data_IF_185345080874
#
_entry.id   IF_185345080874
#
_cell.length_a   1.000
_cell.length_b   1.000
_cell.length_c   1.000
_cell.angle_alpha   90.00
_cell.angle_beta   90.00
_cell.angle_gamma   90.00
#
_symmetry.space_group_name_H-M   'P 1'
#
loop_
_entity.id
_entity.type
_entity.pdbx_description
1 polymer ?
#
# COMPACT_ATOMS: atom_id res chain seq x y z
N UNK A 1 -33.00 -39.41 51.79
CA UNK A 1 -32.68 -40.55 50.53
C UNK A 1 -33.72 -40.17 49.52
N UNK A 2 -32.84 -39.60 48.31
CA UNK A 2 -34.01 -39.37 47.49
C UNK A 2 -34.65 -37.89 47.45
N UNK A 3 -34.71 -36.77 46.24
CA UNK A 3 -34.22 -37.07 45.23
C UNK A 3 -34.77 -34.93 44.54
N UNK A 4 -33.94 -34.66 43.60
CA UNK A 4 -34.68 -33.26 42.64
C UNK A 4 -33.36 -32.32 42.94
N UNK A 5 -32.17 -32.51 42.91
CA UNK A 5 -31.49 -31.61 42.30
C UNK A 5 -31.64 -31.65 40.85
N UNK A 6 -33.22 -31.05 40.61
CA UNK A 6 -32.96 -30.43 39.23
C UNK A 6 -32.26 -29.71 38.65
N UNK A 7 -31.35 -30.08 37.47
CA UNK A 7 -30.52 -29.16 36.34
C UNK A 7 -31.51 -27.95 36.19
N UNK A 8 -31.15 -26.94 36.94
CA UNK A 8 -30.87 -25.31 36.30
C UNK A 8 -29.62 -25.56 36.00
N UNK A 9 -29.30 -26.90 34.56
CA UNK A 9 -28.70 -25.97 33.24
C UNK A 9 -29.77 -25.42 32.95
N UNK A 10 -29.92 -23.96 32.35
CA UNK A 10 -30.07 -23.01 31.96
C UNK A 10 -28.97 -23.12 30.70
N UNK A 11 -29.40 -23.71 30.10
CA UNK A 11 -29.52 -23.66 28.48
C UNK A 11 -29.95 -22.41 28.11
N UNK A 12 -28.96 -21.49 27.78
CA UNK A 12 -28.37 -20.24 27.21
C UNK A 12 -28.61 -21.04 25.94
N UNK A 13 -30.08 -21.26 25.26
CA UNK A 13 -30.20 -21.80 24.23
C UNK A 13 -29.95 -20.32 23.56
N UNK A 14 -28.95 -19.66 23.10
CA UNK A 14 -28.30 -19.44 22.19
C UNK A 14 -29.44 -19.80 20.84
N UNK A 15 -30.96 -18.84 20.86
CA UNK A 15 -31.32 -19.00 19.53
C UNK A 15 -30.32 -18.67 17.99
N UNK A 16 -29.40 -19.28 17.79
CA UNK A 16 -28.57 -18.70 16.56
C UNK A 16 -30.45 -18.67 15.87
N UNK A 17 -30.49 -17.57 15.19
CA UNK A 17 -31.91 -17.42 14.61
C UNK A 17 -31.54 -18.57 13.30
N UNK A 18 -32.15 -19.40 12.71
CA UNK A 18 -32.03 -19.87 12.08
C UNK A 18 -32.61 -19.44 10.93
N UNK A 19 -31.48 -18.38 10.04
CA UNK A 19 -31.97 -17.87 8.60
C UNK A 19 -32.50 -19.03 7.91
N UNK A 20 -34.24 -18.70 7.40
CA UNK A 20 -34.98 -18.86 6.53
C UNK A 20 -34.51 -19.09 5.33
N UNK A 21 -34.76 -20.89 4.93
CA UNK A 21 -34.49 -21.36 3.37
C UNK A 21 -35.00 -20.48 2.64
N UNK A 22 -36.12 -19.71 2.89
CA UNK A 22 -36.40 -18.71 2.04
C UNK A 22 -35.95 -17.37 1.59
N UNK A 23 -35.13 -17.02 2.48
CA UNK A 23 -34.35 -15.85 2.43
C UNK A 23 -33.10 -15.99 2.12
N UNK A 24 -32.33 -17.24 2.29
CA UNK A 24 -31.24 -17.62 1.97
C UNK A 24 -31.27 -17.41 0.38
N UNK A 25 -32.32 -18.10 -0.21
CA UNK A 25 -32.62 -18.47 -1.13
C UNK A 25 -32.78 -17.16 -2.47
N UNK A 26 -33.79 -16.01 -1.49
CA UNK A 26 -33.42 -14.28 -2.39
C UNK A 26 -32.40 -14.03 -2.14
N UNK A 27 -31.67 -14.48 -1.37
CA UNK A 27 -30.49 -13.78 -0.94
C UNK A 27 -29.14 -14.40 -2.60
N UNK A 28 -29.35 -16.06 -2.67
CA UNK A 28 -28.38 -16.36 -3.50
C UNK A 28 -29.25 -16.16 -5.49
N UNK A 29 -30.30 -15.62 -5.33
CA UNK A 29 -31.23 -16.13 -6.49
C UNK A 29 -30.47 -13.95 -7.05
N UNK A 30 -30.70 -13.49 -6.05
CA UNK A 30 -30.31 -12.30 -6.40
C UNK A 30 -28.59 -11.67 -6.50
N UNK A 31 -27.90 -12.39 -5.76
CA UNK A 31 -26.66 -12.60 -6.32
C UNK A 31 -26.22 -13.18 -7.61
N UNK A 32 -26.56 -14.29 -7.88
CA UNK A 32 -26.04 -15.29 -9.10
C UNK A 32 -26.74 -14.30 -10.69
N UNK A 33 -28.02 -13.82 -10.03
CA UNK A 33 -28.49 -12.50 -10.84
C UNK A 33 -27.86 -11.08 -11.21
N UNK A 34 -26.90 -11.13 -10.41
CA UNK A 34 -26.50 -9.58 -10.45
C UNK A 34 -27.72 -8.67 -9.70
N UNK A 35 -28.42 -8.84 -9.34
CA UNK A 35 -29.63 -8.21 -8.98
C UNK A 35 -29.51 -6.92 -8.01
N UNK A 36 -29.74 -5.44 -8.35
CA UNK A 36 -29.46 -4.21 -7.20
C UNK A 36 -30.23 -4.17 -6.47
N UNK A 37 -31.17 -5.01 -6.45
CA UNK A 37 -32.01 -5.63 -5.08
C UNK A 37 -30.74 -6.54 -3.87
N UNK A 38 -30.51 -6.90 -4.19
CA UNK A 38 -29.19 -7.88 -3.18
C UNK A 38 -28.93 -6.36 -2.04
N UNK A 39 -28.51 -5.54 -2.56
CA UNK A 39 -28.12 -4.15 -1.77
C UNK A 39 -29.14 -4.33 -0.29
N UNK A 40 -30.43 -4.64 -0.06
CA UNK A 40 -31.31 -4.69 0.95
C UNK A 40 -30.58 -5.96 1.97
N UNK A 41 -29.71 -6.55 1.46
CA UNK A 41 -28.95 -8.01 2.47
C UNK A 41 -27.87 -7.44 2.66
N UNK A 42 -27.32 -6.19 2.14
CA UNK A 42 -26.09 -6.16 2.88
C UNK A 42 -26.50 -5.23 4.41
N UNK A 43 -25.82 -5.63 5.13
CA UNK A 43 -25.51 -5.47 6.38
C UNK A 43 -25.48 -3.71 6.37
N UNK A 44 -25.97 -2.99 7.12
CA UNK A 44 -26.79 -1.28 7.50
C UNK A 44 -25.09 -1.10 7.06
N UNK A 45 -24.52 -1.25 8.19
CA UNK A 45 -23.13 -0.36 8.28
C UNK A 45 -22.50 -0.65 7.41
N UNK A 46 -21.76 -1.74 6.86
CA UNK A 46 -20.95 -2.57 5.45
C UNK A 46 -21.74 -1.30 4.42
N UNK A 47 -23.37 -1.49 4.30
CA UNK A 47 -23.70 -0.51 3.03
C UNK A 47 -23.38 0.51 3.23
N UNK A 48 -23.47 1.47 4.45
CA UNK A 48 -22.99 3.11 4.77
C UNK A 48 -21.60 3.43 4.46
N UNK A 49 -20.50 2.05 4.84
CA UNK A 49 -19.21 2.13 5.14
C UNK A 49 -19.01 2.17 3.31
N UNK A 50 -19.63 1.44 2.55
CA UNK A 50 -19.56 1.79 1.27
C UNK A 50 -19.27 2.90 0.23
N UNK A 51 -20.68 3.21 0.79
CA UNK A 51 -21.22 4.43 0.00
C UNK A 51 -20.71 5.69 0.76
N UNK A 52 -20.15 5.55 1.93
CA UNK A 52 -19.35 6.58 2.53
C UNK A 52 -18.67 7.96 2.04
N UNK A 53 -18.18 8.05 1.27
CA UNK A 53 -16.64 8.87 0.21
C UNK A 53 -18.11 9.16 -1.10
N UNK A 54 -19.01 8.53 -0.91
CA UNK A 54 -19.45 8.49 -2.45
C UNK A 54 -18.85 8.55 -3.84
N UNK A 55 -18.01 7.43 -3.85
CA UNK A 55 -17.14 7.07 -4.71
C UNK A 55 -18.20 5.94 -5.29
N UNK A 56 -18.37 6.45 -6.75
CA UNK A 56 -19.18 5.03 -7.71
C UNK A 56 -18.32 4.89 -8.60
N UNK A 57 -18.81 4.00 -9.57
CA UNK A 57 -17.79 2.77 -10.54
C UNK A 57 -18.71 3.40 -11.66
N UNK A 58 -18.78 3.50 -13.16
CA UNK A 58 -19.12 3.45 -13.94
C UNK A 58 -19.99 2.33 -15.01
N UNK A 59 -21.24 1.92 -14.69
CA UNK A 59 -21.64 0.69 -15.42
C UNK A 59 -21.74 -0.66 -14.40
N UNK A 60 -21.45 -0.20 -13.19
CA UNK A 60 -21.47 -1.19 -11.83
C UNK A 60 -22.37 -0.87 -10.93
N UNK A 61 -23.61 -1.87 -11.02
CA UNK A 61 -25.06 -1.41 -10.22
C UNK A 61 -24.91 -1.52 -8.77
N UNK A 62 -23.87 -2.28 -8.19
CA UNK A 62 -23.43 -2.17 -6.64
C UNK A 62 -22.01 -2.39 -6.50
N UNK A 63 -21.62 -1.35 -5.74
CA UNK A 63 -20.68 -1.13 -5.84
C UNK A 63 -19.81 -2.30 -4.46
N UNK A 64 -20.70 -2.45 -3.74
CA UNK A 64 -20.10 -3.61 -2.37
C UNK A 64 -19.76 -4.99 -2.67
N UNK A 65 -20.17 -5.27 -4.43
CA UNK A 65 -19.51 -6.90 -4.66
C UNK A 65 -18.58 -6.77 -6.00
N UNK A 66 -17.92 -5.97 -6.41
CA UNK A 66 -16.67 -5.41 -7.05
C UNK A 66 -16.07 -6.46 -6.58
N UNK A 67 -15.33 -6.86 -7.72
CA UNK A 67 -14.53 -8.19 -7.43
C UNK A 67 -14.78 -9.44 -7.04
N UNK A 68 -16.20 -9.54 -6.31
CA UNK A 68 -17.13 -10.55 -5.56
C UNK A 68 -18.14 -11.26 -6.19
N UNK A 69 -18.83 -10.22 -7.52
CA UNK A 69 -19.57 -10.41 -8.61
C UNK A 69 -19.83 -11.84 -8.99
N UNK A 70 -20.70 -12.31 -9.66
CA UNK A 70 -21.06 -13.39 -10.53
C UNK A 70 -20.61 -13.17 -11.88
N UNK A 71 -20.26 -14.08 -12.62
CA UNK A 71 -19.86 -13.52 -13.71
C UNK A 71 -21.04 -13.30 -14.68
N UNK A 72 -21.24 -12.88 -15.57
CA UNK A 72 -22.31 -12.61 -16.63
C UNK A 72 -22.66 -14.05 -17.24
N UNK A 73 -23.57 -14.45 -16.44
CA UNK A 73 -24.32 -15.93 -16.95
C UNK A 73 -25.70 -15.66 -17.45
N UNK A 74 -26.20 -16.98 -18.13
CA UNK A 74 -27.60 -17.08 -17.87
C UNK A 74 -28.11 -17.57 -17.06
N UNK A 75 -29.30 -16.54 -16.53
CA UNK A 75 -29.87 -16.31 -15.41
C UNK A 75 -31.40 -17.74 -15.15
N UNK A 76 -31.09 -18.81 -16.42
CA UNK A 76 -31.95 -19.84 -16.03
C UNK A 76 -30.72 -21.05 -15.37
N UNK A 77 -29.36 -20.63 -15.12
CA UNK A 77 -28.93 -21.79 -14.76
C UNK A 77 -28.82 -22.25 -13.56
N UNK A 78 -29.47 -23.43 -12.79
CA UNK A 78 -29.69 -24.47 -12.16
C UNK A 78 -27.97 -23.74 -10.61
N UNK A 79 -28.40 -23.50 -9.57
CA UNK A 79 -27.56 -23.44 -9.02
C UNK A 79 -27.76 -24.07 -7.40
N UNK A 80 -26.64 -24.44 -6.82
CA UNK A 80 -27.00 -25.27 -5.30
C UNK A 80 -26.33 -24.12 -4.49
N UNK A 81 -26.99 -23.92 -2.98
CA UNK A 81 -26.37 -23.01 -1.96
C UNK A 81 -26.75 -23.74 -0.70
N UNK A 82 -25.33 -23.81 0.07
CA UNK A 82 -25.35 -24.67 1.06
C UNK A 82 -24.65 -23.49 2.22
N UNK A 83 -25.60 -23.50 3.67
CA UNK A 83 -24.89 -22.67 4.36
C UNK A 83 -24.14 -23.27 5.92
N UNK A 84 -23.31 -22.95 6.17
CA UNK A 84 -21.93 -23.48 7.45
C UNK A 84 -22.35 -22.70 8.67
N UNK A 85 -22.14 -22.90 9.53
CA UNK A 85 -22.29 -22.03 10.82
C UNK A 85 -21.00 -21.79 11.01
N UNK A 86 -19.94 -20.73 11.28
CA UNK A 86 -18.60 -20.39 11.70
C UNK A 86 -18.59 -20.24 12.35
N UNK A 87 -17.98 -18.66 13.03
CA UNK A 87 -18.18 -18.44 14.10
C UNK A 87 -18.89 -16.82 14.61
N UNK A 88 -19.24 -16.69 16.15
CA UNK A 88 -19.83 -15.02 16.51
C UNK A 88 -21.03 -15.24 15.87
N UNK A 89 -21.99 -16.00 15.60
CA UNK A 89 -23.56 -16.02 14.77
C UNK A 89 -23.35 -15.95 13.50
N UNK A 90 -21.89 -15.84 13.18
CA UNK A 90 -22.26 -15.61 11.19
C UNK A 90 -21.70 -17.06 10.93
N UNK A 91 -22.26 -17.10 9.21
CA UNK A 91 -22.50 -18.20 8.77
C UNK A 91 -22.30 -17.89 7.05
N UNK A 92 -21.42 -18.91 6.46
CA UNK A 92 -20.61 -18.92 5.79
C UNK A 92 -21.92 -19.60 4.17
N UNK A 93 -22.30 -18.55 3.66
CA UNK A 93 -22.84 -19.10 2.75
C UNK A 93 -22.21 -19.46 0.98
N UNK A 94 -22.19 -20.43 0.87
CA UNK A 94 -21.55 -20.94 -0.24
C UNK A 94 -22.36 -21.61 -1.75
N UNK A 95 -22.39 -20.64 -2.75
CA UNK A 95 -23.11 -21.11 -4.21
C UNK A 95 -22.42 -21.79 -4.71
N UNK A 96 -22.88 -22.43 -5.64
CA UNK A 96 -22.07 -23.19 -6.68
C UNK A 96 -22.96 -23.31 -7.73
N UNK A 97 -22.11 -23.53 -8.81
CA UNK A 97 -22.41 -23.49 -10.74
C UNK A 97 -21.84 -24.77 -11.25
N UNK A 98 -22.25 -25.92 -11.07
CA UNK A 98 -21.61 -26.98 -11.52
C UNK A 98 -21.10 -26.69 -12.80
N UNK A 99 -22.01 -26.66 -13.36
CA UNK A 99 -22.03 -26.80 -14.98
C UNK A 99 -21.13 -25.32 -15.52
N UNK A 100 -20.90 -24.34 -14.69
CA UNK A 100 -19.79 -23.31 -15.08
C UNK A 100 -18.62 -23.69 -14.06
N UNK A 101 -18.53 -24.50 -13.23
CA UNK A 101 -17.27 -24.99 -12.78
C UNK A 101 -17.17 -23.24 -10.94
N UNK A 102 -18.16 -22.89 -11.23
CA UNK A 102 -18.44 -21.52 -10.21
C UNK A 102 -18.25 -21.76 -8.71
N UNK A 103 -17.60 -21.31 -7.78
CA UNK A 103 -18.09 -21.52 -6.62
C UNK A 103 -17.44 -20.30 -5.94
N UNK A 104 -18.87 -19.72 -5.44
CA UNK A 104 -18.57 -18.49 -4.25
C UNK A 104 -19.01 -18.40 -3.32
N UNK A 105 -18.18 -17.14 -1.80
CA UNK A 105 -18.68 -17.57 -0.72
C UNK A 105 -18.85 -15.82 -0.07
N UNK A 106 -19.58 -16.11 0.84
CA UNK A 106 -20.60 -14.72 1.36
C UNK A 106 -20.34 -15.40 2.64
N UNK A 107 -20.11 -14.08 3.78
CA UNK A 107 -20.20 -14.11 4.69
C UNK A 107 -21.64 -13.50 5.30
N UNK A 108 -22.22 -14.08 6.49
CA UNK A 108 -23.79 -13.68 6.41
C UNK A 108 -23.51 -13.47 8.05
N UNK A 109 -23.95 -12.40 9.07
CA UNK A 109 -24.36 -11.77 9.97
C UNK A 109 -25.89 -11.86 9.96
N UNK A 110 -26.75 -12.63 10.75
CA UNK A 110 -27.92 -11.73 11.39
C UNK A 110 -28.76 -12.18 9.58
N UNK A 111 -28.58 -12.93 8.77
CA UNK A 111 -28.99 -12.62 7.38
C UNK A 111 -28.32 -11.70 6.75
N UNK A 112 -27.43 -10.95 6.99
CA UNK A 112 -27.05 -10.20 6.27
C UNK A 112 -25.68 -9.90 5.66
N UNK A 113 -25.13 -9.84 4.33
CA UNK A 113 -23.64 -10.26 3.36
C UNK A 113 -22.86 -8.89 4.25
N UNK A 114 -22.02 -9.70 4.98
CA UNK A 114 -20.96 -8.71 5.02
C UNK A 114 -19.65 -8.81 4.38
N UNK A 115 -18.39 -8.37 4.24
CA UNK A 115 -17.38 -7.71 3.93
C UNK A 115 -16.75 -9.10 4.64
N UNK A 116 -15.34 -9.77 3.42
CA UNK A 116 -14.08 -10.27 4.14
C UNK A 116 -13.83 -9.91 5.22
N UNK A 117 -13.26 -8.89 5.15
CA UNK A 117 -12.64 -7.33 5.78
C UNK A 117 -13.57 -7.40 7.32
N UNK A 118 -14.12 -7.00 6.77
CA UNK A 118 -15.69 -6.71 8.47
C UNK A 118 -15.37 -7.97 8.93
N UNK A 119 -15.33 -9.18 8.74
CA UNK A 119 -15.67 -10.61 9.32
C UNK A 119 -14.17 -10.97 10.35
N UNK A 120 -13.11 -10.49 9.61
CA UNK A 120 -12.10 -11.33 9.81
C UNK A 120 -11.29 -10.49 10.94
N UNK A 121 -11.97 -8.99 10.96
CA UNK A 121 -11.36 -7.77 11.74
C UNK A 121 -12.01 -7.63 13.07
N UNK A 122 -13.02 -8.23 13.22
CA UNK A 122 -14.47 -7.76 13.99
C UNK A 122 -13.72 -7.91 15.50
N UNK A 123 -12.28 -8.58 15.73
CA UNK A 123 -11.95 -8.74 17.57
C UNK A 123 -10.72 -8.26 17.34
N UNK A 124 -10.36 -7.42 16.05
CA UNK A 124 -8.70 -6.43 16.27
C UNK A 124 -9.14 -5.38 17.06
N UNK A 125 -7.62 -4.61 17.55
CA UNK A 125 -7.67 -3.43 18.04
C UNK A 125 -7.82 -2.21 16.86
N UNK A 126 -8.63 -1.55 17.40
CA UNK A 126 -8.78 -0.26 16.27
C UNK A 126 -7.85 0.84 16.99
N UNK A 127 -7.45 1.31 16.34
CA UNK A 127 -6.88 2.90 16.41
C UNK A 127 -7.16 3.87 16.15
N UNK A 128 -7.33 5.25 16.02
CA UNK A 128 -7.95 6.37 15.41
C UNK A 128 -6.66 7.24 15.42
N UNK A 129 -6.89 8.25 14.11
CA UNK A 129 -6.27 9.39 13.97
C UNK A 129 -6.98 10.60 12.90
N UNK A 130 -6.60 11.42 12.94
CA UNK A 130 -7.39 12.73 12.03
C UNK A 130 -8.29 11.89 10.80
N UNK A 131 -7.39 11.23 10.00
CA UNK A 131 -7.90 11.08 8.79
C UNK A 131 -8.23 9.42 8.80
N UNK A 132 -7.50 8.98 9.70
CA UNK A 132 -7.77 7.42 9.64
C UNK A 132 -8.56 6.30 11.02
N UNK A 133 -9.10 5.27 10.79
CA UNK A 133 -9.37 4.45 11.56
C UNK A 133 -8.45 2.87 11.18
N UNK A 134 -7.68 2.66 12.01
CA UNK A 134 -6.94 1.95 11.83
C UNK A 134 -7.80 0.38 12.56
N UNK A 135 -7.53 -0.58 12.00
CA UNK A 135 -7.59 -2.42 12.15
C UNK A 135 -6.67 -3.25 12.52
N UNK A 136 -5.93 -3.55 13.65
CA UNK A 136 -4.74 -3.96 14.23
C UNK A 136 -4.65 -5.21 14.42
N UNK A 137 -4.34 -6.30 13.93
CA UNK A 137 -4.51 -7.77 14.26
C UNK A 137 -3.55 -7.80 15.17
N UNK A 138 -2.18 -7.56 15.37
CA UNK A 138 -1.03 -7.42 16.62
C UNK A 138 -0.85 -6.46 16.96
N UNK A 139 -1.08 -5.43 17.77
CA UNK A 139 -0.74 -3.86 18.59
C UNK A 139 0.99 -4.21 18.60
N UNK A 140 1.89 -5.43 18.55
CA UNK A 140 3.29 -5.09 18.81
C UNK A 140 3.87 -5.01 17.13
N UNK A 141 3.17 -4.74 16.18
CA UNK A 141 3.85 -4.63 14.85
C UNK A 141 3.03 -2.82 14.14
N UNK A 142 2.26 -1.90 15.12
CA UNK A 142 2.01 -1.09 14.72
C UNK A 142 2.45 -0.13 15.87
N UNK A 143 3.00 1.48 15.82
CA UNK A 143 3.45 2.11 16.58
C UNK A 143 2.92 3.66 16.01
N UNK A 144 3.16 4.47 16.90
CA UNK A 144 2.02 5.93 16.78
C UNK A 144 2.93 6.86 15.66
N UNK A 145 4.78 6.35 15.20
CA UNK A 145 5.63 7.10 14.13
C UNK A 145 4.90 6.67 12.81
N UNK A 146 4.29 5.34 12.66
CA UNK A 146 3.86 4.74 11.55
C UNK A 146 2.46 5.60 11.12
N UNK A 147 1.59 5.77 12.38
CA UNK A 147 0.17 6.93 12.14
C UNK A 147 0.95 8.42 11.85
N UNK A 148 1.56 8.78 12.23
CA UNK A 148 2.19 10.18 12.51
C UNK A 148 2.57 10.15 10.83
N UNK A 149 3.18 9.13 10.16
CA UNK A 149 4.13 9.37 8.71
C UNK A 149 2.46 9.16 7.67
N UNK A 150 2.17 8.04 7.77
CA UNK A 150 0.25 8.10 7.18
C UNK A 150 -0.61 9.47 7.23
N UNK A 151 -0.28 10.12 8.48
CA UNK A 151 -1.04 11.49 8.08
C UNK A 151 -0.16 12.62 7.71
N UNK A 152 0.86 12.57 7.33
CA UNK A 152 1.67 13.57 6.91
C UNK A 152 1.71 13.29 5.58
N UNK A 153 1.95 12.17 4.87
CA UNK A 153 1.65 11.49 3.64
C UNK A 153 -0.12 12.03 3.12
N UNK A 154 -1.29 12.30 3.45
CA UNK A 154 -2.46 11.84 3.30
C UNK A 154 -2.54 13.64 2.82
N UNK A 155 -2.04 14.54 4.24
CA UNK A 155 -1.68 15.76 4.38
C UNK A 155 -0.98 16.36 2.96
N UNK A 156 -0.14 16.25 2.48
CA UNK A 156 1.19 16.45 1.45
C UNK A 156 0.15 16.22 0.00
N UNK A 157 -0.23 14.86 0.38
CA UNK A 157 -1.07 14.83 -0.94
C UNK A 157 -2.64 15.58 -1.15
N UNK A 158 -3.27 15.83 -0.56
CA UNK A 158 -4.41 17.23 -0.70
C UNK A 158 -3.78 18.06 -0.93
N UNK A 159 -2.43 18.51 -0.58
CA UNK A 159 -1.93 19.96 -1.23
C UNK A 159 -1.67 19.47 -2.60
N UNK A 160 -0.82 18.15 -2.98
CA UNK A 160 -0.33 17.89 -4.23
C UNK A 160 -1.84 17.85 -5.08
N UNK A 161 -2.81 17.20 -4.72
CA UNK A 161 -3.57 17.08 -5.72
C UNK A 161 -4.84 18.03 -5.33
N UNK A 162 -4.92 18.98 -4.61
CA UNK A 162 -5.64 20.25 -4.65
C UNK A 162 -6.82 19.63 -4.06
N UNK A 163 -7.02 19.28 -3.01
CA UNK A 163 -8.14 18.95 -2.33
C UNK A 163 -9.16 19.63 -1.63
N UNK A 164 -10.07 20.28 -1.71
CA UNK A 164 -11.17 21.63 -1.32
C UNK A 164 -11.06 21.06 0.47
N UNK A 165 -11.37 21.95 0.91
CA UNK A 165 -11.63 22.20 2.63
C UNK A 165 -12.76 20.98 2.60
N UNK A 166 -13.79 20.92 1.95
CA UNK A 166 -15.38 19.87 2.20
C UNK A 166 -14.57 18.39 1.83
N UNK A 167 -13.77 18.25 1.07
CA UNK A 167 -13.34 16.94 0.45
C UNK A 167 -11.98 16.83 1.90
N UNK A 168 -11.43 17.22 2.67
CA UNK A 168 -10.66 17.56 3.39
C UNK A 168 -11.36 16.92 4.67
N UNK A 169 -12.69 17.56 4.99
CA UNK A 169 -13.28 17.39 6.39
C UNK A 169 -14.36 16.32 5.98
N UNK A 170 -14.53 16.12 4.50
CA UNK A 170 -15.08 14.35 4.38
C UNK A 170 -13.95 13.44 4.89
N UNK A 171 -13.12 13.10 4.38
CA UNK A 171 -12.16 12.15 4.84
C UNK A 171 -11.87 12.43 6.34
N UNK A 172 -11.73 13.50 7.06
CA UNK A 172 -11.77 13.99 8.57
C UNK A 172 -13.15 13.23 8.98
N UNK A 173 -13.51 13.20 8.93
CA UNK A 173 -15.39 12.44 9.83
C UNK A 173 -15.56 11.30 9.01
N UNK A 174 -15.08 10.66 7.74
CA UNK A 174 -15.76 9.39 7.53
C UNK A 174 -14.54 8.04 7.70
N UNK A 175 -13.21 9.14 7.70
CA UNK A 175 -11.92 8.13 7.94
C UNK A 175 -11.69 7.14 6.58
N UNK A 176 -10.37 6.90 6.90
CA UNK A 176 -9.74 5.67 5.74
C UNK A 176 -9.61 4.68 6.54
N UNK A 177 -10.08 3.34 6.39
CA UNK A 177 -10.25 2.50 6.93
C UNK A 177 -8.98 1.83 7.00
N UNK A 178 -7.87 1.66 7.49
CA UNK A 178 -6.69 0.93 7.42
C UNK A 178 -6.27 -0.77 8.08
N UNK A 179 -6.51 -1.44 7.61
CA UNK A 179 -6.31 -2.91 7.87
C UNK A 179 -5.00 -3.67 8.12
N UNK A 180 -4.13 -3.23 9.36
CA UNK A 180 -2.88 -4.03 9.07
C UNK A 180 -2.94 -5.39 9.53
N UNK A 181 -2.48 -6.37 8.85
CA UNK A 181 -2.52 -7.41 9.04
C UNK A 181 -1.29 -7.98 9.36
N UNK A 182 -1.07 -8.98 10.36
CA UNK A 182 0.10 -9.40 10.75
C UNK A 182 1.76 -10.35 9.55
N UNK A 183 0.38 -10.82 8.83
CA UNK A 183 1.26 -11.92 8.12
C UNK A 183 0.43 -12.13 6.11
N UNK A 184 0.85 -12.46 5.31
CA UNK A 184 0.49 -12.71 4.07
C UNK A 184 -0.74 -13.62 4.61
N UNK A 185 -0.67 -14.96 5.22
CA UNK A 185 -2.01 -16.01 5.08
C UNK A 185 -2.99 -14.62 5.69
N UNK A 186 -2.99 -13.83 6.23
CA UNK A 186 -4.01 -12.79 7.34
C UNK A 186 -4.62 -12.07 5.89
N UNK A 187 -3.70 -11.66 5.69
CA UNK A 187 -3.87 -10.80 4.37
C UNK A 187 -5.04 -11.38 3.01
N UNK A 188 -4.45 -12.55 2.89
CA UNK A 188 -5.06 -13.01 1.83
C UNK A 188 -6.55 -14.12 2.47
N UNK A 189 -6.40 -14.32 3.50
CA UNK A 189 -7.98 -14.15 4.52
C UNK A 189 -8.76 -12.95 4.02
N UNK A 190 -8.32 -11.80 4.51
CA UNK A 190 -8.82 -10.95 4.48
C UNK A 190 -9.39 -9.77 3.10
N UNK A 191 -8.71 -10.11 2.79
CA UNK A 191 -9.01 -10.02 0.78
C UNK A 191 -9.13 -10.50 -0.09
N UNK A 192 -9.20 -11.86 0.19
CA UNK A 192 -9.28 -12.74 -0.64
C UNK A 192 -8.23 -13.17 -1.59
N UNK A 193 -7.01 -12.13 -1.63
CA UNK A 193 -5.61 -12.64 -2.61
C UNK A 193 -4.34 -12.67 -1.67
N UNK A 194 -3.60 -13.55 -2.73
CA UNK A 194 -2.50 -13.64 -2.32
C UNK A 194 -1.84 -12.16 -2.77
N UNK A 195 -1.23 -11.35 -1.42
CA UNK A 195 -0.84 -9.91 -1.81
C UNK A 195 -0.08 -9.33 -0.78
N UNK A 196 0.25 -8.46 -0.64
CA UNK A 196 1.11 -7.66 0.74
C UNK A 196 0.42 -6.39 0.63
N UNK A 197 -0.42 -5.67 -0.09
CA UNK A 197 -1.31 -4.75 0.00
C UNK A 197 -2.55 -4.95 -0.86
N UNK A 198 -3.63 -3.99 -0.72
CA UNK A 198 -4.60 -3.17 -1.91
C UNK A 198 -5.44 -2.88 -1.27
N UNK A 199 -5.91 -1.80 -2.28
CA UNK A 199 -6.93 -1.22 -1.81
C UNK A 199 -8.33 -1.81 -2.69
N UNK A 200 -9.14 -2.04 -1.64
CA UNK A 200 -10.88 -2.99 -1.99
C UNK A 200 -11.40 -1.14 -2.20
N UNK A 201 -11.62 -1.46 -3.30
CA UNK A 201 -13.06 -0.86 -4.61
C UNK A 201 -14.00 -0.66 -3.91
N UNK A 202 -14.55 -1.93 -3.45
CA UNK A 202 -15.99 -2.30 -3.06
C UNK A 202 -15.86 -1.58 -1.13
N UNK A 203 -15.12 -1.48 -0.86
CA UNK A 203 -15.25 -0.57 0.51
C UNK A 203 -14.56 0.48 0.75
N UNK A 204 -13.98 0.99 -0.11
CA UNK A 204 -12.99 2.07 0.04
C UNK A 204 -12.01 1.81 1.61
N UNK A 205 -11.30 0.35 1.40
CA UNK A 205 -10.55 -0.46 2.42
C UNK A 205 -9.11 -0.47 2.11
N UNK A 206 -8.18 0.05 3.03
CA UNK A 206 -6.79 -0.49 2.65
C UNK A 206 -6.16 -1.35 3.68
N UNK A 207 -5.81 -2.39 3.31
CA UNK A 207 -5.88 -3.85 3.58
C UNK A 207 -4.35 -4.35 3.41
N UNK A 208 -3.32 -4.12 4.54
CA UNK A 208 -2.04 -4.23 4.02
C UNK A 208 -0.87 -5.42 5.20
N UNK A 209 0.04 -5.77 5.07
CA UNK A 209 1.20 -6.37 5.50
C UNK A 209 1.91 -5.31 6.19
N UNK A 210 2.45 -3.63 5.35
CA UNK A 210 3.39 -2.24 6.19
C UNK A 210 2.89 -1.25 6.63
N UNK A 211 3.39 -1.17 7.58
CA UNK A 211 3.47 -0.10 8.86
C UNK A 211 2.44 1.07 7.97
N UNK A 212 3.10 1.29 7.17
CA UNK A 212 2.91 2.63 6.16
C UNK A 212 2.66 2.68 4.50
N UNK A 213 1.56 1.49 3.91
CA UNK A 213 1.16 1.96 2.79
C UNK A 213 0.88 2.94 2.06
N UNK A 214 1.67 3.72 1.40
CA UNK A 214 1.13 5.02 0.82
C UNK A 214 1.05 4.45 -0.42
N UNK A 215 1.36 3.79 -1.06
CA UNK A 215 1.11 3.19 -2.87
C UNK A 215 -0.38 3.02 -2.71
N UNK A 216 -1.45 1.89 -1.75
CA UNK A 216 -2.65 1.77 -1.81
C UNK A 216 -3.37 2.97 -1.13
N UNK A 217 -2.95 3.89 -0.59
CA UNK A 217 -3.52 5.31 -0.34
C UNK A 217 -3.93 6.18 -1.27
N UNK A 218 -2.54 6.45 -2.63
CA UNK A 218 -2.59 6.96 -3.69
C UNK A 218 -4.21 6.13 -4.41
N UNK A 219 -4.21 5.03 -4.71
CA UNK A 219 -5.44 4.44 -5.38
C UNK A 219 -6.64 4.88 -4.77
N UNK A 220 -6.96 4.81 -3.38
CA UNK A 220 -7.63 5.44 -2.96
C UNK A 220 -8.40 7.28 -2.87
N UNK A 221 -7.47 7.70 -2.90
CA UNK A 221 -7.02 9.50 -3.08
C UNK A 221 -7.46 10.03 -4.69
N UNK A 222 -7.20 9.24 -5.36
CA UNK A 222 -7.12 9.47 -6.81
C UNK A 222 -8.58 9.23 -7.03
N UNK A 223 -9.34 8.12 -6.85
CA UNK A 223 -10.54 7.92 -6.88
C UNK A 223 -11.18 9.09 -6.17
N UNK A 224 -11.56 9.24 -4.64
CA UNK A 224 -11.94 10.17 -4.32
C UNK A 224 -11.78 11.53 -4.98
N UNK A 225 -10.59 11.53 -5.61
CA UNK A 225 -10.43 13.02 -6.21
C UNK A 225 -11.70 13.31 -7.55
N UNK A 226 -11.68 11.52 -8.04
CA UNK A 226 -12.54 11.78 -9.45
C UNK A 226 -14.33 11.21 -9.00
N UNK A 227 -14.16 10.54 -8.56
CA UNK A 227 -15.68 10.55 -7.25
C UNK A 227 -16.37 9.45 -8.42
N UNK A 228 -16.98 9.75 -9.59
CA UNK A 228 -17.26 8.91 -10.24
C UNK A 228 -16.11 8.30 -11.58
N UNK A 229 -15.66 7.21 -11.23
CA UNK A 229 -14.60 6.48 -11.97
C UNK A 229 -15.05 5.43 -12.95
N UNK A 230 -14.50 5.05 -14.30
CA UNK A 230 -14.58 4.12 -14.94
C UNK A 230 -13.85 2.83 -14.00
N UNK A 231 -14.50 1.48 -14.10
CA UNK A 231 -13.99 0.81 -13.20
C UNK A 231 -12.12 0.40 -14.04
N UNK A 232 -11.45 0.39 -15.34
CA UNK A 232 -10.29 -0.08 -15.29
C UNK A 232 -9.70 1.63 -15.38
N UNK A 233 -8.38 1.75 -15.17
CA UNK A 233 -7.61 2.96 -15.72
C UNK A 233 -6.06 2.14 -16.12
N UNK A 234 -5.79 2.38 -17.48
CA UNK A 234 -4.60 2.66 -18.26
C UNK A 234 -3.24 1.72 -16.93
N UNK A 235 -2.63 1.26 -16.58
CA UNK A 235 -1.64 0.15 -15.63
C UNK A 235 -0.71 1.55 -15.63
N UNK A 236 -0.09 1.96 -17.06
CA UNK A 236 0.84 2.73 -16.62
C UNK A 236 0.49 4.13 -15.64
N UNK A 237 -0.25 4.87 -15.69
CA UNK A 237 -1.20 6.06 -15.31
C UNK A 237 -1.33 5.47 -13.95
N UNK A 238 -2.27 4.40 -13.46
CA UNK A 238 -2.58 4.15 -12.03
C UNK A 238 -1.69 3.96 -11.20
N UNK A 239 -0.74 2.68 -11.84
CA UNK A 239 0.64 2.19 -11.01
C UNK A 239 1.64 3.16 -10.66
N UNK A 240 1.79 3.80 -12.13
CA UNK A 240 2.51 5.09 -12.12
C UNK A 240 2.35 6.44 -11.06
N UNK A 241 1.15 6.87 -10.77
CA UNK A 241 0.24 7.62 -9.58
C UNK A 241 1.58 6.95 -8.44
N UNK A 242 0.69 5.88 -8.32
CA UNK A 242 1.13 5.18 -6.93
C UNK A 242 2.72 5.09 -6.38
N UNK A 243 3.00 4.49 -7.75
CA UNK A 243 4.63 4.71 -7.09
C UNK A 243 5.46 6.09 -6.98
N UNK A 244 4.80 7.04 -7.74
CA UNK A 244 5.50 8.19 -7.99
C UNK A 244 5.98 8.91 -6.24
N UNK A 245 4.66 9.07 -5.86
CA UNK A 245 4.28 9.53 -4.64
C UNK A 245 4.51 8.37 -3.68
N UNK A 246 3.91 6.67 -3.68
CA UNK A 246 3.44 5.99 -2.39
C UNK A 246 4.79 4.93 -2.78
N UNK A 247 5.58 5.09 -3.75
CA UNK A 247 6.63 4.12 -3.54
C UNK A 247 6.08 2.33 -3.55
N UNK A 248 6.81 1.38 -3.36
CA UNK A 248 6.44 0.10 -3.40
C UNK A 248 6.67 -0.74 -2.61
N UNK A 249 6.10 -1.59 -1.91
CA UNK A 249 6.52 -2.91 -1.79
C UNK A 249 7.18 -2.70 0.19
N UNK A 250 7.23 -1.36 0.32
CA UNK A 250 7.91 -1.18 1.52
C UNK A 250 9.61 -0.07 1.27
N UNK A 251 9.32 -0.12 0.00
CA UNK A 251 10.56 0.91 -0.64
C UNK A 251 9.78 1.61 -0.72
N UNK A 252 10.49 3.04 -0.20
CA UNK A 252 10.24 4.54 -0.52
C UNK A 252 10.18 4.89 -1.66
N UNK A 253 9.23 6.58 -1.66
CA UNK A 253 9.00 6.79 -3.68
C UNK A 253 10.22 7.08 -4.11
N UNK A 254 11.39 7.94 -3.43
CA UNK A 254 12.85 8.20 -4.56
C UNK A 254 13.59 6.72 -4.72
N UNK A 255 13.87 5.64 -3.60
CA UNK A 255 13.99 4.86 -4.11
C UNK A 255 13.89 3.59 -5.30
N UNK A 256 12.68 3.89 -5.13
CA UNK A 256 11.73 3.25 -6.02
C UNK A 256 12.04 4.15 -7.47
N UNK A 257 12.13 5.43 -7.57
CA UNK A 257 12.22 6.89 -9.07
C UNK A 257 13.64 6.15 -9.17
N UNK A 258 14.76 6.51 -8.16
CA UNK A 258 16.25 5.74 -8.75
C UNK A 258 16.39 4.34 -9.37
N UNK A 259 15.48 3.49 -9.08
CA UNK A 259 15.37 2.42 -9.45
C UNK A 259 15.06 2.79 -11.20
N UNK A 260 14.13 3.23 -11.55
CA UNK A 260 13.69 3.93 -12.38
C UNK A 260 14.65 4.32 -13.26
N UNK A 261 15.39 5.60 -12.83
CA UNK A 261 15.98 6.20 -13.61
C UNK A 261 17.21 5.08 -14.08
N UNK A 262 17.98 4.23 -13.31
CA UNK A 262 18.55 3.05 -13.56
C UNK A 262 18.40 2.35 -15.46
N UNK A 263 17.06 1.86 -14.75
CA UNK A 263 16.42 1.18 -16.00
C UNK A 263 16.65 1.90 -17.43
N UNK A 264 15.78 3.06 -17.12
CA UNK A 264 15.62 3.87 -18.67
C UNK A 264 17.58 4.75 -18.70
N UNK A 265 18.44 4.77 -18.29
CA UNK A 265 19.78 5.24 -18.26
C UNK A 265 20.53 4.07 -19.28
N UNK A 266 19.97 2.66 -18.26
CA UNK A 266 20.62 1.02 -18.90
C UNK A 266 20.03 0.76 -20.06
N UNK A 267 18.99 1.60 -21.02
CA UNK A 267 18.40 1.06 -21.92
C UNK A 267 17.50 -0.41 -21.88
N UNK A 268 17.41 -0.88 -20.69
CA UNK A 268 16.02 -2.11 -19.95
C UNK A 268 15.40 -1.82 -20.13
N UNK A 269 14.26 -0.56 -20.51
CA UNK A 269 13.15 -0.25 -20.75
C UNK A 269 13.21 0.87 -20.82
N UNK A 270 11.96 1.59 -21.46
CA UNK A 270 11.59 3.25 -21.07
C UNK A 270 10.32 3.34 -21.60
N UNK A 271 9.68 4.52 -20.81
CA UNK A 271 8.35 4.81 -20.76
C UNK A 271 7.75 4.71 -22.52
N UNK A 272 7.87 4.59 -23.79
CA UNK A 272 7.41 4.98 -24.43
C UNK A 272 6.70 3.31 -25.32
N UNK A 273 7.19 2.36 -24.59
CA UNK A 273 6.63 1.16 -24.91
C UNK A 273 5.79 0.31 -23.59
N UNK A 274 6.05 1.06 -22.72
CA UNK A 274 5.04 0.58 -21.17
C UNK A 274 3.55 2.06 -21.29
N UNK A 275 3.21 2.66 -22.76
CA UNK A 275 2.21 3.09 -23.02
C UNK A 275 1.46 2.01 -23.43
N UNK A 276 1.94 0.83 -23.67
CA UNK A 276 0.69 0.03 -24.41
C UNK A 276 0.55 -0.86 -23.29
N UNK A 277 -1.01 -1.10 -22.63
CA UNK A 277 -1.27 -1.65 -21.68
C UNK A 277 -1.11 -3.40 -21.76
N UNK A 278 -1.35 -3.73 -22.66
CA UNK A 278 -0.37 -5.37 -23.18
C UNK A 278 1.09 -5.56 -22.78
N UNK A 279 1.86 -4.24 -23.63
CA UNK A 279 3.27 -4.35 -23.05
C UNK A 279 3.63 -4.34 -21.90
N UNK A 280 2.94 -3.16 -20.78
CA UNK A 280 3.03 -3.18 -19.56
C UNK A 280 2.39 -4.40 -18.53
N UNK A 281 1.74 -4.79 -18.83
CA UNK A 281 0.98 -6.35 -17.99
C UNK A 281 2.18 -7.14 -18.13
N UNK A 282 2.70 -7.36 -19.26
CA UNK A 282 3.85 -8.51 -19.52
C UNK A 282 5.07 -8.22 -19.33
N UNK A 283 5.31 -6.76 -18.91
CA UNK A 283 7.08 -6.30 -18.25
C UNK A 283 6.78 -7.01 -16.94
N UNK A 284 7.67 -7.06 -16.16
CA UNK A 284 8.05 -7.40 -14.58
C UNK A 284 7.61 -6.16 -13.96
N UNK A 285 6.89 -6.17 -12.73
CA UNK A 285 6.62 -5.16 -12.24
C UNK A 285 7.63 -4.07 -11.57
N UNK A 286 8.72 -5.24 -11.37
CA UNK A 286 9.99 -4.60 -10.99
C UNK A 286 11.27 -4.05 -11.73
N UNK A 287 10.65 -3.88 -13.02
CA UNK A 287 10.39 -2.84 -14.34
C UNK A 287 9.29 -1.72 -14.86
N UNK A 288 8.58 -2.02 -14.98
CA UNK A 288 7.29 -1.32 -15.02
C UNK A 288 6.82 -0.43 -14.23
N UNK A 289 6.79 -0.46 -12.88
CA UNK A 289 6.64 0.46 -12.24
C UNK A 289 7.39 1.38 -11.64
N UNK A 290 8.64 1.00 -11.20
CA UNK A 290 9.89 2.00 -11.14
C UNK A 290 9.48 3.21 -12.63
N UNK A 291 9.55 2.81 -13.53
CA UNK A 291 9.60 3.42 -14.91
C UNK A 291 8.39 4.60 -15.10
N UNK A 292 7.39 4.14 -15.15
CA UNK A 292 5.64 4.17 -15.05
C UNK A 292 5.73 5.19 -14.01
N UNK A 293 6.37 5.58 -12.71
CA UNK A 293 6.65 5.86 -11.12
C UNK A 293 7.30 7.62 -11.90
N UNK A 294 8.50 7.45 -12.56
CA UNK A 294 9.54 8.27 -12.88
C UNK A 294 8.94 9.08 -13.64
N UNK A 295 8.27 8.54 -14.72
CA UNK A 295 7.92 9.08 -16.23
C UNK A 295 6.30 10.08 -15.51
N UNK A 296 5.21 9.65 -14.74
CA UNK A 296 4.56 10.55 -13.94
C UNK A 296 4.86 11.55 -13.02
N UNK A 297 6.08 11.30 -12.31
CA UNK A 297 6.68 12.41 -11.28
C UNK A 297 6.77 13.07 -12.58
N UNK A 298 7.60 13.19 -13.63
CA UNK A 298 8.17 13.80 -14.55
C UNK A 298 6.62 14.77 -15.72
N UNK A 299 5.07 14.00 -15.84
CA UNK A 299 4.47 14.75 -16.07
C UNK A 299 3.30 15.41 -15.27
N UNK A 300 3.59 14.99 -14.16
CA UNK A 300 2.96 15.97 -13.25
C UNK A 300 3.89 17.60 -13.00
N UNK A 301 5.26 17.11 -13.07
CA UNK A 301 6.02 18.81 -12.98
C UNK A 301 5.74 19.64 -14.07
N UNK A 302 5.62 18.61 -15.48
CA UNK A 302 5.67 19.46 -17.05
C UNK A 302 4.20 19.80 -17.00
N UNK A 303 3.14 19.20 -16.78
CA UNK A 303 1.73 19.52 -16.93
C UNK A 303 0.89 19.95 -15.76
N UNK A 304 1.22 19.94 -14.38
CA UNK A 304 0.70 19.95 -13.40
C UNK A 304 -0.59 18.84 -13.33
N UNK A 305 -0.60 18.96 -11.55
CA UNK A 305 -1.90 17.57 -11.46
C UNK A 305 -3.11 17.81 -12.14
N UNK A 306 -4.03 18.51 -12.74
CA UNK A 306 -5.16 19.31 -12.86
C UNK A 306 -5.23 18.31 -14.43
N UNK A 307 -4.05 18.71 -15.13
CA UNK A 307 -3.99 18.41 -16.39
C UNK A 307 -3.47 16.22 -16.78
N UNK A 308 -2.92 15.79 -15.73
CA UNK A 308 -2.40 14.68 -15.20
C UNK A 308 -3.76 13.97 -14.84
N UNK A 309 -4.79 14.45 -14.30
CA UNK A 309 -6.14 14.08 -13.65
C UNK A 309 -7.10 13.70 -15.32
N UNK A 310 -6.72 14.87 -15.69
CA UNK A 310 -7.73 14.83 -17.16
C UNK A 310 -7.42 13.81 -17.70
N UNK A 311 -5.76 13.68 -18.32
CA UNK A 311 -5.35 12.65 -18.93
C UNK A 311 -5.44 10.87 -18.08
N UNK A 312 -5.33 10.96 -16.78
CA UNK A 312 -5.86 9.40 -16.31
C UNK A 312 -7.19 9.42 -16.28
N UNK A 313 -8.71 10.41 -16.18
CA UNK A 313 -9.21 9.87 -16.76
C UNK A 313 -9.54 9.64 -18.43
N UNK A 314 -9.12 10.67 -19.43
CA UNK A 314 -9.23 10.04 -20.65
C UNK A 314 -8.80 8.66 -21.00
N UNK A 315 -7.66 7.95 -20.24
CA UNK A 315 -7.58 6.59 -20.07
C UNK A 315 -7.96 5.74 -19.10
N UNK A 316 -9.28 5.79 -18.91
CA UNK A 316 -9.98 5.12 -18.17
C UNK A 316 -11.49 5.16 -18.81
N UNK A 317 -11.88 3.66 -18.78
CA UNK A 317 -12.59 3.05 -19.28
C UNK A 317 -13.67 1.43 -18.41
N UNK A 318 -14.76 1.64 -18.44
CA UNK A 318 -15.75 0.42 -17.63
C UNK A 318 -16.12 -0.80 -18.70
N UNK A 319 -16.11 -0.79 -19.72
CA UNK A 319 -16.51 -1.96 -20.90
C UNK A 319 -15.87 -1.72 -21.69
N UNK A 320 -14.85 -1.08 -21.98
CA UNK A 320 -14.26 -1.71 -24.01
C UNK A 320 -12.67 -1.11 -23.21
N UNK A 321 -11.88 -2.23 -22.80
CA UNK A 321 -10.54 -1.91 -22.61
C UNK A 321 -9.57 -1.76 -23.98
N UNK A 322 -10.25 -1.89 -24.87
CA UNK A 322 -9.11 -1.09 -26.49
C UNK A 322 -8.95 0.48 -26.10
N UNK A 323 -10.34 1.00 -25.83
CA UNK A 323 -9.96 2.66 -25.61
C UNK A 323 -8.77 2.96 -24.52
N UNK A 324 -8.76 1.91 -23.99
CA UNK A 324 -7.05 2.28 -22.91
C UNK A 324 -5.96 1.12 -23.68
N UNK A 325 -6.25 0.72 -24.54
CA UNK A 325 -4.74 -0.07 -24.93
C UNK A 325 -3.72 0.13 -25.01
N UNK A 326 -3.52 1.99 -25.93
CA UNK A 326 -2.48 2.73 -25.52
C UNK A 326 -2.28 4.11 -25.55
N UNK A 327 -1.94 4.60 -24.36
CA UNK A 327 -1.58 6.19 -24.40
C UNK A 327 -1.14 6.61 -25.77
N UNK A 328 -1.94 7.52 -26.41
CA UNK A 328 -1.32 8.38 -27.75
C UNK A 328 -0.21 9.17 -27.05
N UNK A 329 1.37 8.87 -27.70
CA UNK A 329 2.55 10.15 -27.27
C UNK A 329 1.91 11.46 -27.47
N UNK A 330 1.03 11.81 -28.49
CA UNK A 330 0.33 13.18 -28.67
C UNK A 330 0.14 14.12 -27.35
N UNK A 331 -0.62 13.22 -26.70
CA UNK A 331 -0.98 13.69 -25.23
C UNK A 331 -0.02 13.96 -24.09
N UNK A 332 1.26 13.65 -24.38
CA UNK A 332 2.54 13.47 -23.48
C UNK A 332 3.61 14.95 -23.93
N UNK A 333 4.29 15.58 -22.72
CA UNK A 333 5.21 16.46 -23.44
C UNK A 333 6.43 15.68 -24.27
N UNK A 334 7.36 15.86 -25.38
CA UNK A 334 7.94 16.43 -25.97
C UNK A 334 9.41 15.15 -25.66
N UNK A 335 9.70 14.22 -26.00
CA UNK A 335 11.03 13.24 -25.61
C UNK A 335 11.72 14.26 -25.21
N UNK A 336 12.53 15.50 -25.75
CA UNK A 336 13.74 16.41 -25.15
C UNK A 336 13.45 16.54 -23.30
N UNK A 337 12.72 17.55 -23.16
CA UNK A 337 12.25 17.08 -21.79
C UNK A 337 12.07 16.05 -21.25
N UNK A 338 12.05 15.02 -21.37
CA UNK A 338 11.95 13.86 -20.55
C UNK A 338 13.54 13.66 -20.16
N UNK A 339 14.25 13.76 -21.50
CA UNK A 339 15.70 13.33 -21.83
C UNK A 339 16.49 14.44 -20.03
N UNK A 340 16.14 15.84 -20.22
CA UNK A 340 16.50 16.66 -19.65
C UNK A 340 16.33 16.83 -18.28
N UNK A 341 15.06 15.91 -18.11
CA UNK A 341 14.43 15.50 -16.35
C UNK A 341 15.00 14.93 -16.02
N UNK A 342 15.27 13.23 -16.89
CA UNK A 342 16.40 12.40 -16.71
C UNK A 342 18.15 12.74 -15.90
N UNK A 343 18.30 13.61 -16.87
CA UNK A 343 19.80 14.37 -16.50
C UNK A 343 19.57 14.74 -15.58
N UNK A 344 18.65 15.95 -15.10
CA UNK A 344 18.75 16.01 -14.00
C UNK A 344 18.42 15.51 -12.78
N UNK A 345 18.63 14.45 -12.51
CA UNK A 345 18.39 13.01 -11.27
C UNK A 345 19.62 12.26 -11.21
N UNK A 346 20.49 12.38 -11.95
CA UNK A 346 21.32 11.85 -12.19
C UNK A 346 22.36 11.54 -10.93
N UNK A 347 22.23 12.85 -10.48
CA UNK A 347 23.17 13.44 -9.16
C UNK A 347 22.11 13.48 -8.10
N UNK A 348 20.90 12.96 -7.76
CA UNK A 348 20.41 13.38 -6.53
C UNK A 348 19.96 12.32 -6.18
N UNK A 349 20.30 10.99 -6.32
CA UNK A 349 20.36 10.31 -5.74
C UNK A 349 20.73 10.72 -3.98
N UNK A 350 19.61 10.12 -2.80
CA UNK A 350 20.23 11.01 -1.52
C UNK A 350 21.08 10.06 -0.64
N UNK A 351 21.79 8.82 -1.41
CA UNK A 351 22.48 7.98 -0.65
C UNK A 351 23.72 8.00 -1.77
N UNK A 352 24.73 8.07 -1.98
CA UNK A 352 25.78 8.42 -2.93
C UNK A 352 27.59 8.39 -2.45
N UNK A 353 28.29 7.39 -3.06
CA UNK A 353 29.41 7.34 -2.52
C UNK A 353 30.96 8.73 -2.30
N UNK A 354 30.97 8.43 -1.41
CA UNK A 354 32.08 9.66 -1.08
C UNK A 354 33.68 9.69 -1.89
N UNK A 355 33.66 10.20 -2.86
CA UNK A 355 34.78 10.09 -3.41
C UNK A 355 35.69 11.79 -3.21
N UNK A 356 36.76 11.28 -2.88
CA UNK A 356 38.02 12.60 -2.80
C UNK A 356 37.24 13.66 -2.16
N UNK A 357 36.65 13.28 -1.26
CA UNK A 357 36.12 14.08 -0.22
C UNK A 357 36.83 14.81 0.86
N UNK A 358 36.93 16.11 1.07
CA UNK A 358 37.32 16.62 2.27
C UNK A 358 37.07 16.61 3.42
N UNK A 359 37.27 15.66 4.60
CA UNK A 359 36.82 15.61 5.91
C UNK A 359 36.73 17.01 6.44
N UNK A 360 37.47 18.61 5.95
CA UNK A 360 37.32 19.52 6.65
C UNK A 360 36.13 20.09 6.33
N UNK A 361 35.44 19.82 5.58
CA UNK A 361 33.76 20.52 5.24
C UNK A 361 32.86 19.80 5.95
N UNK A 362 33.39 18.50 7.57
CA UNK A 362 32.21 18.57 7.51
C UNK A 362 32.89 18.48 9.07
N UNK A 363 31.48 18.72 10.40
CA UNK A 363 31.75 18.76 11.92
C UNK A 363 31.51 17.20 12.20
N UNK A 364 32.62 16.81 13.27
CA UNK A 364 32.70 15.43 13.49
C UNK A 364 30.81 15.23 14.41
N UNK A 365 29.80 14.68 14.16
CA UNK A 365 29.27 14.02 15.11
C UNK A 365 29.52 13.29 16.28
N UNK A 366 30.38 12.38 15.72
CA UNK A 366 30.27 10.73 16.57
C UNK A 366 31.70 10.28 15.89
N UNK A 367 33.05 10.19 16.82
CA UNK A 367 33.70 8.84 16.27
C UNK A 367 34.19 7.80 17.57
N UNK A 368 33.67 6.44 16.75
CA UNK A 368 33.77 5.28 17.92
C UNK A 368 35.27 4.09 16.88
N UNK A 369 35.33 2.98 17.29
CA UNK A 369 36.15 2.48 16.58
C UNK A 369 35.59 1.48 15.52
N UNK A 370 33.99 1.66 15.53
CA UNK A 370 33.00 0.82 14.52
C UNK A 370 32.55 1.55 13.09
N UNK A 371 32.68 2.73 13.37
CA UNK A 371 31.91 3.70 12.67
C UNK A 371 32.52 5.10 13.37
N UNK A 372 32.48 6.40 12.25
CA UNK A 372 32.39 7.84 12.59
C UNK A 372 31.02 8.22 11.93
N UNK A 373 30.36 9.20 11.74
CA UNK A 373 29.92 10.28 11.62
C UNK A 373 30.23 11.61 11.32
N UNK A 374 29.98 12.53 10.48
CA UNK A 374 29.92 13.86 10.34
C UNK A 374 28.96 14.42 9.32
N UNK A 375 28.86 15.73 9.70
CA UNK A 375 27.36 16.55 9.30
C UNK A 375 28.25 17.79 8.34
N UNK A 376 27.69 18.43 7.74
CA UNK A 376 27.82 20.39 6.97
C UNK A 376 25.95 20.51 7.02
N UNK A 377 26.01 20.97 6.67
CA UNK A 377 24.25 21.74 6.35
C UNK A 377 23.51 20.60 5.31
N UNK A 378 23.95 19.93 4.74
CA UNK A 378 23.11 19.46 3.43
C UNK A 378 22.97 18.09 3.87
N UNK A 379 23.97 17.29 4.93
CA UNK A 379 24.33 15.72 3.68
C UNK A 379 25.36 15.16 5.71
N UNK A 380 24.94 14.23 5.78
CA UNK A 380 25.81 13.51 6.61
C UNK A 380 26.88 12.53 5.81
N UNK A 381 27.87 12.87 6.09
CA UNK A 381 29.22 11.64 5.96
C UNK A 381 29.54 10.37 6.84
N UNK A 382 29.39 8.89 6.80
CA UNK A 382 28.86 7.82 6.98
C UNK A 382 30.30 7.28 6.99
N UNK A 383 31.28 6.84 7.58
CA UNK A 383 32.58 5.64 7.63
C UNK A 383 31.71 4.53 8.62
N UNK A 384 31.42 3.46 7.84
CA UNK A 384 31.19 2.14 8.85
C UNK A 384 31.60 1.10 8.20
N UNK A 385 32.10 -0.13 9.00
CA UNK A 385 32.72 -1.47 8.56
C UNK A 385 31.59 -2.28 8.01
N UNK A 386 30.26 -1.67 8.28
CA UNK A 386 29.24 -3.12 7.64
C UNK A 386 27.88 -2.34 7.41
N UNK A 387 27.57 -2.52 8.80
CA UNK A 387 26.19 -2.44 9.55
C UNK A 387 26.20 -1.32 10.95
N UNK A 388 25.27 -0.23 10.87
CA UNK A 388 24.85 0.76 11.69
C UNK A 388 23.47 0.66 12.14
N UNK A 389 23.45 0.93 13.44
CA UNK A 389 22.17 0.92 14.09
C UNK A 389 22.08 2.03 14.69
N UNK A 390 20.83 2.74 14.58
CA UNK A 390 20.68 4.08 15.20
C UNK A 390 19.51 4.63 16.12
N UNK A 391 19.95 4.93 17.64
CA UNK A 391 18.54 4.85 17.93
C UNK A 391 17.88 6.39 17.91
N UNK A 392 16.91 6.41 18.08
CA UNK A 392 15.92 7.49 18.55
C UNK A 392 15.72 7.97 19.92
N UNK A 393 15.68 9.21 20.78
CA UNK A 393 15.08 9.68 21.74
C UNK A 393 13.73 8.90 21.74
N UNK A 394 13.13 9.06 21.38
CA UNK A 394 11.45 8.29 21.35
C UNK A 394 11.69 6.92 20.87
N UNK A 395 11.18 5.62 22.21
CA UNK A 395 11.38 5.01 21.97
C UNK A 395 9.89 4.11 22.13
N UNK A 396 9.65 2.83 21.71
CA UNK A 396 8.27 2.11 21.19
C UNK A 396 9.07 0.87 22.03
N UNK A 397 8.63 0.57 23.40
CA UNK A 397 8.98 -0.62 23.84
C UNK A 397 8.05 -2.08 23.66
N UNK A 398 6.66 -1.73 23.07
CA UNK A 398 5.73 -2.75 23.04
C UNK A 398 6.36 -3.26 21.29
N UNK A 399 7.07 -2.33 20.39
CA UNK A 399 7.08 -2.23 18.94
C UNK A 399 8.03 -3.19 18.37
N UNK A 400 7.75 -4.34 17.68
CA UNK A 400 8.51 -5.38 16.93
C UNK A 400 8.63 -4.47 15.45
N UNK A 401 9.94 -4.58 15.16
CA UNK A 401 10.34 -4.13 13.41
C UNK A 401 10.43 -5.23 13.06
N UNK A 402 9.47 -6.28 11.84
CA UNK A 402 9.56 -7.46 11.10
C UNK A 402 11.25 -7.16 10.57
N UNK A 403 11.02 -6.02 10.08
CA UNK A 403 12.90 -5.62 8.85
C UNK A 403 13.62 -5.99 9.91
N UNK A 404 14.18 -5.42 10.72
CA UNK A 404 15.30 -5.48 12.01
C UNK A 404 15.09 -7.31 12.37
N UNK A 405 14.12 -7.69 12.52
CA UNK A 405 14.12 -9.62 13.02
C UNK A 405 14.42 -10.27 11.70
N UNK A 406 13.99 -9.56 10.91
CA UNK A 406 14.50 -10.14 9.03
C UNK A 406 16.04 -10.49 9.21
N UNK A 407 16.94 -9.14 9.20
CA UNK A 407 18.14 -8.64 9.77
C UNK A 407 19.12 -9.41 10.88
N UNK A 408 18.70 -9.24 11.82
CA UNK A 408 19.43 -9.86 13.04
C UNK A 408 17.99 -10.93 13.92
N UNK A 409 18.41 -12.02 13.48
CA UNK A 409 17.08 -13.18 13.99
C UNK A 409 17.24 -13.45 15.36
N UNK A 410 18.55 -13.46 16.11
CA UNK A 410 18.83 -13.90 17.17
C UNK A 410 19.27 -12.43 18.25
N UNK A 411 18.93 -11.54 17.86
CA UNK A 411 18.98 -10.35 18.27
C UNK A 411 17.33 -9.66 18.61
N UNK A 412 17.23 -9.32 20.22
CA UNK A 412 16.09 -8.51 20.96
C UNK A 412 16.24 -6.97 20.07
N UNK A 413 15.40 -6.43 19.54
CA UNK A 413 15.22 -5.51 18.88
C UNK A 413 15.05 -4.22 20.27
N UNK A 414 15.04 -3.46 20.31
CA UNK A 414 15.80 -2.44 21.14
C UNK A 414 15.46 -0.96 20.51
N UNK A 415 14.17 -1.05 20.16
CA UNK A 415 14.14 0.11 19.45
C UNK A 415 14.88 1.27 18.63
N UNK A 416 15.81 0.40 17.74
CA UNK A 416 16.54 1.32 17.11
C UNK A 416 15.37 2.07 15.84
N UNK A 417 15.58 3.26 15.15
CA UNK A 417 14.93 4.07 14.08
C UNK A 417 15.74 3.57 13.02
N UNK A 418 16.70 3.77 12.82
CA UNK A 418 17.11 3.59 11.74
C UNK A 418 18.84 2.30 11.77
N UNK A 419 18.54 1.53 10.56
CA UNK A 419 19.33 0.27 10.03
C UNK A 419 20.07 0.62 8.80
N UNK A 420 21.35 1.40 8.68
CA UNK A 420 22.59 1.53 7.50
C UNK A 420 22.89 0.14 7.43
N UNK A 421 23.25 -0.27 5.87
CA UNK A 421 23.91 -1.39 6.00
C UNK A 421 24.82 -1.28 4.67
N UNK A 422 26.19 -0.81 4.57
CA UNK A 422 27.44 -0.65 3.54
C UNK A 422 28.17 -2.32 3.19
N UNK A 423 28.17 -2.32 1.67
CA UNK A 423 29.04 -3.28 1.39
C UNK A 423 30.06 -2.53 0.06
N UNK A 424 30.59 -3.63 -0.44
CA UNK A 424 30.85 -2.95 -1.89
C UNK A 424 30.28 -2.66 -2.83
N UNK A 425 28.76 -3.11 -2.79
CA UNK A 425 27.85 -3.51 -4.08
C UNK A 425 27.21 -2.87 -3.68
N UNK A 426 26.61 -2.40 -2.36
CA UNK A 426 25.31 -1.31 -2.09
C UNK A 426 25.47 -0.64 -0.72
N UNK A 427 24.90 0.53 -0.55
CA UNK A 427 24.49 0.39 0.59
C UNK A 427 22.98 0.71 0.92
N UNK A 428 22.58 0.65 1.68
CA UNK A 428 20.70 0.45 1.97
C UNK A 428 20.64 1.14 3.44
N UNK A 429 19.79 2.09 3.45
CA UNK A 429 18.83 2.98 4.95
C UNK A 429 17.47 2.58 5.20
N UNK A 430 17.40 2.08 5.81
CA UNK A 430 16.42 1.64 6.54
C UNK A 430 15.34 2.38 7.72
N UNK A 431 14.22 2.34 7.65
CA UNK A 431 13.47 2.96 8.61
C UNK A 431 12.90 1.50 9.35
N UNK A 432 13.14 1.27 10.79
CA UNK A 432 12.70 0.07 11.34
C UNK A 432 11.39 0.97 12.31
N UNK A 433 11.05 2.06 12.35
CA UNK A 433 9.44 2.61 12.93
C UNK A 433 8.38 2.15 11.80
N UNK A 434 9.06 2.37 10.76
CA UNK A 434 7.83 2.06 9.16
C UNK A 434 8.18 0.98 8.81
N UNK A 435 9.32 -0.18 8.88
CA UNK A 435 9.75 -1.11 8.31
C UNK A 435 9.90 -0.70 6.76
N UNK A 436 10.64 0.37 6.60
CA UNK A 436 10.63 0.77 4.80
C UNK A 436 12.23 0.94 4.43
N UNK A 437 12.61 0.70 3.62
CA UNK A 437 14.29 0.94 2.70
C UNK A 437 13.84 2.61 2.24
N UNK A 438 14.19 4.08 2.80
CA UNK A 438 13.92 5.14 2.77
C UNK A 438 14.92 5.32 1.33
N UNK A 439 16.22 4.84 1.91
CA UNK A 439 17.23 5.24 0.94
C UNK A 439 18.14 4.03 -0.23
N UNK A 440 18.57 3.86 -1.43
CA UNK A 440 19.51 3.04 -1.64
C UNK A 440 20.29 3.13 -2.56
N UNK A 441 21.95 2.89 -2.25
CA UNK A 441 22.59 2.96 -3.85
C UNK A 441 23.28 1.53 -3.76
N UNK A 442 23.28 1.59 -5.44
CA UNK A 442 23.03 0.24 -5.67
C UNK A 442 24.96 0.54 -6.66
N UNK A 443 25.93 -0.21 -6.86
CA UNK A 443 27.23 -0.24 -7.32
C UNK A 443 26.95 -0.22 -9.09
N UNK A 444 26.15 -1.23 -9.27
CA UNK A 444 25.77 -1.79 -10.68
C UNK A 444 25.15 -0.46 -10.96
N UNK A 445 23.89 0.40 -10.65
CA UNK A 445 23.07 1.23 -10.67
C UNK A 445 23.86 2.60 -10.92
N UNK A 446 24.86 2.06 -10.99
CA UNK A 446 25.80 4.07 -11.52
C UNK A 446 26.18 3.45 -12.60
N UNK A 447 26.63 4.88 -13.48
CA UNK A 447 26.82 4.63 -14.39
C UNK A 447 28.70 5.71 -15.02
N UNK A 448 29.21 5.17 -14.83
CA UNK A 448 29.81 3.64 -14.89
C UNK A 448 29.57 3.16 -13.36
N UNK A 449 29.53 1.98 -13.42
CA UNK A 449 29.42 1.17 -12.23
C UNK A 449 30.29 1.12 -11.41
N UNK A 450 30.47 1.58 -10.05
CA UNK A 450 30.99 2.42 -8.75
C UNK A 450 31.25 1.53 -7.50
N UNK A 451 31.99 0.95 -6.82
CA UNK A 451 31.61 0.10 -5.74
C UNK A 451 31.90 1.20 -5.07
N UNK A 452 31.09 0.65 -3.58
CA UNK A 452 31.31 1.74 -2.41
C UNK A 452 32.86 2.22 -2.22
N UNK A 453 33.13 2.89 -2.29
CA UNK A 453 34.55 3.44 -1.29
C UNK A 453 35.18 2.90 -0.23
N UNK A 454 36.35 2.04 -0.12
CA UNK A 454 36.59 1.66 1.63
C UNK A 454 37.92 1.97 1.93
N UNK A 455 37.84 2.94 2.98
CA UNK A 455 39.12 2.99 3.18
C UNK A 455 39.59 3.11 4.90
N UNK A 456 40.86 2.90 5.01
CA UNK A 456 41.05 2.17 6.37
C UNK A 456 39.78 1.64 7.01
N UNK A 457 39.49 0.64 6.62
CA UNK A 457 38.48 -0.68 6.72
C UNK A 457 36.99 0.17 6.87
N UNK A 458 36.86 1.06 6.50
CA UNK A 458 35.48 1.84 6.60
C UNK A 458 35.05 1.85 4.93
N UNK A 459 33.67 1.48 5.03
CA UNK A 459 32.98 2.41 3.70
C UNK A 459 32.31 3.91 3.70
N UNK A 460 33.07 4.61 2.90
CA UNK A 460 32.78 5.84 2.89
C UNK A 460 31.50 6.55 2.22
N UNK A 461 30.45 7.04 2.04
CA UNK A 461 29.07 7.48 1.36
C UNK A 461 28.80 8.62 2.18
N UNK A 462 27.90 9.51 1.80
CA UNK A 462 27.04 10.49 1.72
C UNK A 462 25.74 9.97 1.85
N UNK A 463 24.86 10.38 2.96
CA UNK A 463 23.70 10.74 2.89
C UNK A 463 23.02 12.09 3.29
N UNK A 464 22.12 12.56 2.45
CA UNK A 464 20.99 14.16 2.48
C UNK A 464 20.29 13.72 3.63
N UNK A 465 20.41 14.70 4.74
CA UNK A 465 19.97 14.85 5.67
C UNK A 465 18.41 15.05 5.58
N UNK A 466 17.85 15.09 5.02
CA UNK A 466 16.28 15.21 4.79
C UNK A 466 15.77 13.52 4.48
N UNK A 467 16.86 12.95 4.26
CA UNK A 467 15.83 11.48 4.47
C UNK A 467 16.34 10.65 6.01
N UNK A 468 16.38 11.40 6.71
CA UNK A 468 16.11 11.17 7.88
C UNK A 468 14.95 12.36 8.82
N UNK A 469 14.40 11.86 9.32
CA UNK A 469 13.49 13.00 10.42
C UNK A 469 13.88 13.96 11.63
N UNK A 470 15.12 13.36 11.44
CA UNK A 470 15.96 14.28 12.83
C UNK A 470 17.20 14.25 12.59
N UNK A 471 18.13 15.14 13.22
CA UNK A 471 19.36 15.28 13.10
C UNK A 471 19.81 14.15 13.89
N UNK A 472 20.94 13.88 14.00
CA UNK A 472 21.35 12.79 15.10
C UNK A 472 22.78 13.34 15.62
N UNK A 473 22.55 13.20 17.17
CA UNK A 473 23.29 13.62 18.29
C UNK A 473 24.07 12.47 18.89
N UNK A 474 24.99 12.65 19.36
CA UNK A 474 26.17 11.39 20.48
C UNK A 474 25.30 10.65 20.94
N UNK A 475 24.24 10.91 21.47
CA UNK A 475 23.34 10.20 22.58
C UNK A 475 22.00 8.86 21.72
N UNK A 476 22.40 9.02 20.20
CA UNK A 476 21.33 8.14 19.69
C UNK A 476 22.63 6.97 19.51
N UNK A 477 23.56 6.33 19.77
CA UNK A 477 24.52 5.55 19.43
C UNK A 477 25.28 4.96 20.33
#
# INVERSE_FOLDING_TARGET
MKTIFLCLILSVIISAQSISDERLRAIANFLVSNSPEITKYILSQEFETTNRFGITYKDVKNKFFIANEFPKIDTNLKFDFKTELVEDDYCLLTISIPSENILKEYYLKDSSIVSKPFFYSRNWRTKESDHFKFYISDETLFNNYSINQLESFVSRMFSLMKFSDEQINQIKQKKICYFLCKDQNEIQRVSGFVTRGMYILAQDYIVTTYNTHYHEIEHFLINFKLKEVPLYTHPFLQEGLAVAFGGRGGLAANTVLETGVFIVKSDFADYPELLSRKYFLNTDASISYPVSGLYTDFLIKQIGIEKFVDLYKQYSTSNDLNKIETIDKNNLPAQEKWNLYLDSLLNKNPVKTAENSDIKNFEPVIKKEEFEIYKNDEEYLFRIKDTLLIRSSNKFSDYKSKLFAEHFPERAYQSEKYLIIANPNEISVYNLYANNLIGKYIASFSIPPKPVNKQNNFYEFFIKKDLFDEDFIVKDF
#
